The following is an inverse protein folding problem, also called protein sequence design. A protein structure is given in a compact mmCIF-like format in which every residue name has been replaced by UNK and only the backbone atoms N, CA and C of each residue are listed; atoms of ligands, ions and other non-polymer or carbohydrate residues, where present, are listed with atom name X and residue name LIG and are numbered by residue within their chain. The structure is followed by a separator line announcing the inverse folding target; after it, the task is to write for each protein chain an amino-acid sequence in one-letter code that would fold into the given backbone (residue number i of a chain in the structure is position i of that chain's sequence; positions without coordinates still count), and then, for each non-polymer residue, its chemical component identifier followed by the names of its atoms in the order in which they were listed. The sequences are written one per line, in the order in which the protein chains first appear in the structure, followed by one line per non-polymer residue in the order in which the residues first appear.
data_IF_431737315928
#
_entry.id   IF_431737315928
#
_cell.length_a   1.000
_cell.length_b   1.000
_cell.length_c   1.000
_cell.angle_alpha   90.00
_cell.angle_beta   90.00
_cell.angle_gamma   90.00
#
_symmetry.space_group_name_H-M   'P 1'
#
loop_
_entity.id
_entity.type
_entity.pdbx_description
1 polymer ?
#
# COMPACT_ATOMS: atom_id res chain seq x y z
N UNK A 1 22.70 2.70 -1.17
CA UNK A 1 22.15 1.50 -1.73
C UNK A 1 20.63 1.75 -2.62
N UNK A 2 20.66 0.82 -4.12
CA UNK A 2 19.44 0.78 -4.53
C UNK A 2 18.43 0.03 -3.92
N UNK A 3 16.61 0.86 -3.66
CA UNK A 3 16.08 0.04 -3.66
C UNK A 3 15.83 -0.89 -3.67
N UNK A 4 15.23 -2.57 -2.82
CA UNK A 4 15.26 -3.79 -3.62
C UNK A 4 14.02 -4.32 -2.88
N UNK A 5 13.18 -3.95 -1.95
CA UNK A 5 12.17 -4.07 -1.73
C UNK A 5 10.88 -3.82 -2.24
N UNK A 6 9.60 -4.30 -1.82
CA UNK A 6 8.21 -3.62 -2.38
C UNK A 6 7.46 -4.82 -1.09
N UNK A 7 6.91 -3.37 -0.34
CA UNK A 7 6.25 -3.51 0.48
C UNK A 7 4.79 -3.74 0.66
N UNK A 8 4.30 -4.91 1.22
CA UNK A 8 2.77 -5.14 0.57
C UNK A 8 2.01 -5.43 1.97
N UNK A 9 0.63 -4.78 2.46
CA UNK A 9 -0.10 -5.01 2.95
C UNK A 9 -1.49 -5.88 2.49
N UNK A 10 -1.68 -7.04 2.39
CA UNK A 10 -2.50 -7.92 1.39
C UNK A 10 -3.07 -9.15 2.43
N UNK A 11 -4.13 -9.77 2.80
CA UNK A 11 -5.16 -10.46 3.61
C UNK A 11 -5.28 -11.61 2.23
N UNK A 12 -5.26 -11.52 0.66
CA UNK A 12 -5.60 -12.18 0.17
C UNK A 12 -4.38 -13.09 -0.59
N UNK A 13 -4.19 -14.42 -0.72
CA UNK A 13 -3.34 -15.04 -0.61
C UNK A 13 -3.50 -14.98 -2.55
N UNK A 14 -4.85 -15.13 -3.21
CA UNK A 14 -4.29 -15.44 -4.69
C UNK A 14 -4.17 -13.57 -4.99
N UNK A 15 -4.44 -12.65 -4.64
CA UNK A 15 -3.78 -11.45 -4.90
C UNK A 15 -2.11 -11.50 -4.47
N UNK A 16 -1.75 -11.92 -3.26
CA UNK A 16 -0.16 -11.65 -3.12
C UNK A 16 0.21 -12.38 -4.28
N UNK A 17 -0.06 -13.60 -4.54
CA UNK A 17 0.90 -14.68 -5.71
C UNK A 17 1.17 -13.63 -7.22
N UNK A 18 -0.41 -13.29 -7.45
CA UNK A 18 -0.51 -12.26 -8.53
C UNK A 18 0.36 -11.47 -8.77
N UNK A 19 0.90 -10.26 -7.78
CA UNK A 19 1.68 -9.47 -7.48
C UNK A 19 3.12 -9.73 -7.24
N UNK A 20 3.42 -11.20 -6.77
CA UNK A 20 4.73 -11.72 -6.79
C UNK A 20 5.35 -11.59 -8.18
N UNK A 21 4.32 -12.41 -8.79
CA UNK A 21 4.40 -13.28 -10.37
C UNK A 21 4.44 -11.45 -11.18
N UNK A 22 3.82 -10.57 -10.84
CA UNK A 22 3.89 -9.30 -11.19
C UNK A 22 5.24 -8.41 -10.99
N UNK A 23 5.87 -8.39 -9.93
CA UNK A 23 7.05 -7.94 -9.30
C UNK A 23 8.20 -8.65 -10.07
N UNK A 24 8.25 -10.52 -10.06
CA UNK A 24 9.27 -11.28 -10.55
C UNK A 24 9.40 -11.18 -11.84
N UNK A 25 8.21 -10.63 -13.16
CA UNK A 25 8.51 -10.51 -14.29
C UNK A 25 9.07 -8.99 -14.23
N UNK A 26 9.18 -7.88 -13.73
CA UNK A 26 9.55 -6.34 -13.75
C UNK A 26 11.03 -6.34 -13.61
N UNK A 27 11.57 -7.10 -12.08
CA UNK A 27 12.68 -7.31 -11.68
C UNK A 27 13.16 -8.51 -10.80
N UNK A 28 13.44 -9.75 -11.07
CA UNK A 28 13.21 -10.69 -9.87
C UNK A 28 13.61 -10.48 -8.61
N UNK A 29 15.04 -9.53 -8.57
CA UNK A 29 15.69 -8.95 -7.70
C UNK A 29 14.99 -8.46 -6.85
N UNK A 30 14.01 -8.07 -7.04
CA UNK A 30 13.39 -7.15 -5.59
C UNK A 30 12.59 -8.11 -5.10
N UNK A 31 12.21 -8.01 -3.71
CA UNK A 31 11.80 -8.58 -2.72
C UNK A 31 11.08 -8.61 -2.25
N UNK A 32 9.45 -9.03 -2.23
CA UNK A 32 8.52 -8.54 -1.56
C UNK A 32 8.45 -9.08 0.01
N UNK A 33 7.92 -8.03 0.97
CA UNK A 33 7.77 -8.80 2.20
C UNK A 33 6.26 -7.96 1.97
N UNK A 34 5.35 -9.48 2.60
CA UNK A 34 4.47 -9.38 3.05
C UNK A 34 3.59 -9.34 4.67
N UNK A 35 2.71 -8.51 4.35
CA UNK A 35 1.93 -8.40 5.89
C UNK A 35 0.23 -8.56 5.16
N UNK A 36 -0.40 -9.47 6.52
CA UNK A 36 -1.85 -9.73 6.16
C UNK A 36 -2.63 -9.09 7.34
N UNK A 37 -1.93 -8.48 8.50
CA UNK A 37 -2.35 -7.10 9.04
C UNK A 37 -1.92 -5.88 9.25
N UNK A 38 -2.41 -4.83 9.41
CA UNK A 38 -1.72 -3.91 10.05
C UNK A 38 -0.69 -3.27 11.28
N UNK A 39 -1.58 -3.83 12.24
CA UNK A 39 -0.63 -3.79 13.50
C UNK A 39 0.68 -4.28 13.18
N UNK A 40 1.04 -5.58 12.98
CA UNK A 40 2.15 -6.22 12.26
C UNK A 40 3.51 -5.42 11.16
N UNK A 41 2.83 -5.20 10.46
CA UNK A 41 3.42 -4.27 9.46
C UNK A 41 3.64 -2.66 10.15
N UNK A 42 3.09 -2.01 10.76
CA UNK A 42 3.50 -0.97 11.67
C UNK A 42 4.47 -1.35 12.28
N UNK A 43 4.63 -2.31 13.08
CA UNK A 43 5.28 -2.37 14.15
C UNK A 43 6.91 -2.92 13.26
N UNK A 44 6.96 -4.26 12.39
CA UNK A 44 8.20 -4.46 11.75
C UNK A 44 8.37 -3.74 10.37
N UNK A 45 7.53 -2.88 9.86
CA UNK A 45 7.72 -1.57 8.36
C UNK A 45 8.96 -0.75 8.71
N UNK A 46 9.59 -0.58 9.81
CA UNK A 46 10.60 0.11 10.08
C UNK A 46 12.07 0.20 9.76
N UNK A 47 12.17 -1.04 9.78
CA UNK A 47 13.31 -2.33 9.50
C UNK A 47 13.80 -2.03 7.89
N UNK A 48 12.81 -2.22 7.05
CA UNK A 48 12.70 -2.15 5.75
C UNK A 48 12.63 -0.87 4.99
N UNK A 49 11.96 0.26 5.91
CA UNK A 49 12.00 1.43 5.23
C UNK A 49 12.97 2.10 4.13
N UNK A 50 14.11 2.06 4.43
CA UNK A 50 15.48 2.59 4.26
C UNK A 50 16.19 1.65 2.70
N UNK A 51 15.24 0.55 1.92
CA UNK A 51 15.44 0.07 1.11
C UNK A 51 14.06 -0.64 0.31
N UNK A 52 13.33 0.33 0.93
CA UNK A 52 11.70 0.35 -0.07
C UNK A 52 11.72 0.90 -1.40
N UNK A 53 11.57 0.04 -2.67
CA UNK A 53 11.21 1.41 -3.84
C UNK A 53 9.68 1.59 -4.15
N UNK A 54 8.43 0.60 -3.09
CA UNK A 54 6.81 1.07 -3.43
C UNK A 54 6.70 0.16 -1.74
N UNK A 55 5.76 1.15 -1.60
CA UNK A 55 4.49 0.27 -0.90
C UNK A 55 2.94 0.31 -1.35
N UNK A 56 2.91 -1.06 -1.48
CA UNK A 56 1.15 -1.39 -1.59
C UNK A 56 0.23 -1.35 -0.59
N UNK A 57 -0.72 -0.88 -0.59
CA UNK A 57 -1.34 -0.96 0.59
C UNK A 57 -3.16 -1.52 0.59
N UNK A 58 -3.32 -2.28 0.91
CA UNK A 58 -4.60 -2.98 0.94
C UNK A 58 -5.77 -2.21 1.55
N UNK A 59 -6.63 -1.51 1.76
CA UNK A 59 -7.36 -0.70 2.82
C UNK A 59 -8.19 -1.50 3.50
N UNK A 60 -8.84 -2.47 2.74
CA UNK A 60 -10.29 -3.20 2.87
C UNK A 60 -9.70 -4.72 3.63
N UNK A 61 -9.06 -4.55 4.76
CA UNK A 61 -8.35 -6.37 4.96
C UNK A 61 -9.39 -7.07 5.75
N UNK A 62 -9.30 -8.32 5.39
CA UNK A 62 -10.11 -9.53 5.73
C UNK A 62 -9.77 -10.17 6.91
N UNK A 63 -10.35 -10.44 8.23
CA UNK A 63 -9.81 -11.31 9.10
C UNK A 63 -9.35 -12.54 8.53
N UNK A 64 -8.24 -13.47 8.50
CA UNK A 64 -7.30 -14.58 8.26
C UNK A 64 -8.15 -15.84 9.15
N UNK A 65 -8.83 -16.76 8.73
CA UNK A 65 -9.17 -18.06 8.88
C UNK A 65 -8.87 -18.48 10.40
N UNK A 66 -9.35 -18.18 11.98
CA UNK A 66 -9.10 -18.62 13.34
C UNK A 66 -8.94 -17.23 13.72
N UNK A 67 -8.36 -16.44 13.08
CA UNK A 67 -7.55 -14.67 13.72
C UNK A 67 -9.27 -14.41 14.45
N UNK A 68 -8.86 -13.84 16.01
CA UNK A 68 -9.55 -13.37 17.11
C UNK A 68 -9.44 -11.60 16.70
N UNK A 69 -8.39 -11.11 16.46
CA UNK A 69 -8.05 -9.84 16.20
C UNK A 69 -8.00 -9.26 15.44
N UNK A 70 -8.74 -7.89 15.57
CA UNK A 70 -8.73 -7.12 14.50
C UNK A 70 -7.43 -6.81 13.24
N UNK A 71 -7.59 -6.83 12.19
CA UNK A 71 -6.52 -7.23 11.46
C UNK A 71 -6.11 -5.60 10.97
N UNK A 72 -7.32 -4.36 10.97
CA UNK A 72 -7.02 -2.86 11.21
C UNK A 72 -7.01 -2.75 9.78
N UNK A 73 -6.08 -1.81 8.84
CA UNK A 73 -7.12 -1.46 7.20
C UNK A 73 -6.08 -0.41 6.60
N UNK A 74 -5.37 -0.57 5.93
CA UNK A 74 -4.19 0.32 5.17
C UNK A 74 -4.74 2.39 6.07
N UNK A 75 -5.84 2.20 6.23
CA UNK A 75 -5.84 3.38 6.63
C UNK A 75 -4.73 3.95 7.93
N UNK A 76 -4.90 2.81 8.28
CA UNK A 76 -4.10 2.65 10.30
C UNK A 76 -2.89 2.98 10.01
N UNK A 77 -2.01 2.40 8.37
CA UNK A 77 -0.75 2.21 7.81
C UNK A 77 -0.56 3.54 7.47
N UNK A 78 -1.55 3.93 6.26
CA UNK A 78 -1.65 4.75 6.22
C UNK A 78 -1.27 6.06 6.73
N UNK A 79 -1.93 6.38 8.09
CA UNK A 79 -1.92 7.52 8.76
C UNK A 79 -0.68 7.32 10.22
N UNK A 80 0.10 6.09 10.41
CA UNK A 80 1.23 5.82 10.71
C UNK A 80 2.68 6.24 9.90
N UNK A 81 2.28 6.11 8.26
CA UNK A 81 3.56 6.45 7.15
C UNK A 81 3.30 7.48 7.18
N UNK A 82 2.18 8.63 7.21
CA UNK A 82 2.01 10.04 7.46
C UNK A 82 3.08 10.57 8.72
N UNK A 83 3.58 10.19 9.60
CA UNK A 83 4.52 10.38 10.56
C UNK A 83 5.96 10.57 10.67
N UNK A 84 6.33 9.39 8.79
CA UNK A 84 7.23 9.24 9.37
C UNK A 84 8.10 9.82 7.87
N UNK A 85 9.08 9.73 7.43
CA UNK A 85 9.98 10.81 6.85
C UNK A 85 9.14 10.16 4.78
N UNK A 86 9.36 10.62 4.30
CA UNK A 86 8.92 10.23 2.65
C UNK A 86 9.88 9.95 1.77
N UNK A 87 10.43 8.29 1.35
CA UNK A 87 11.32 7.40 1.07
C UNK A 87 11.16 6.76 -0.50
N UNK A 88 9.39 6.45 -0.56
CA UNK A 88 9.38 6.17 -2.03
C UNK A 88 7.45 6.17 -2.37
N UNK A 89 7.05 5.62 -3.25
CA UNK A 89 5.68 5.80 -3.82
C UNK A 89 5.22 4.93 -3.00
N UNK A 90 3.61 5.51 -2.61
CA UNK A 90 3.01 4.45 -1.79
C UNK A 90 1.48 4.47 -2.83
N UNK A 91 0.66 2.97 -3.09
CA UNK A 91 -0.11 2.93 -3.89
C UNK A 91 -0.99 1.82 -2.49
N UNK A 92 -1.90 3.07 -2.99
CA UNK A 92 -3.40 2.57 -2.30
C UNK A 92 -4.42 1.55 -2.80
N UNK A 93 -4.63 0.72 -3.00
CA UNK A 93 -6.14 -0.38 -3.51
C UNK A 93 -7.27 -0.30 -2.37
N UNK A 94 -8.42 -0.63 -2.68
CA UNK A 94 -9.36 -0.62 -2.09
C UNK A 94 -10.15 -1.09 -2.69
N UNK A 95 -11.35 -1.58 -2.13
CA UNK A 95 -12.64 -2.55 -2.80
C UNK A 95 -13.57 -1.19 -3.03
N UNK A 96 -14.02 -0.91 -4.73
CA UNK A 96 -14.94 0.00 -5.29
C UNK A 96 -15.73 1.08 -4.31
N UNK A 97 -15.80 0.03 -3.17
CA UNK A 97 -17.23 0.81 -1.96
C UNK A 97 -16.96 1.72 -1.01
N UNK A 98 -15.69 1.93 -0.39
CA UNK A 98 -15.37 2.80 0.20
C UNK A 98 -14.14 3.89 -0.07
N UNK A 99 -14.69 4.85 -1.19
CA UNK A 99 -14.02 6.00 -1.74
C UNK A 99 -14.05 7.06 -0.75
N UNK A 100 -14.63 7.22 0.49
CA UNK A 100 -14.49 7.98 1.35
C UNK A 100 -12.95 7.98 2.26
N UNK A 101 -12.97 6.27 3.09
CA UNK A 101 -11.61 6.08 3.37
C UNK A 101 -10.60 6.21 2.59
N UNK A 102 -10.65 5.57 1.82
CA UNK A 102 -9.55 6.05 0.70
C UNK A 102 -9.29 6.99 -0.22
N UNK A 103 -10.25 8.19 0.43
CA UNK A 103 -9.95 9.70 0.25
C UNK A 103 -8.80 10.08 1.59
N UNK A 104 -9.35 9.53 2.71
CA UNK A 104 -8.80 9.82 4.43
C UNK A 104 -7.33 9.64 4.14
N UNK A 105 -7.16 7.99 3.55
CA UNK A 105 -5.69 7.54 3.26
C UNK A 105 -4.90 8.17 2.74
N UNK A 106 -5.62 8.99 0.95
CA UNK A 106 -5.00 9.86 0.35
C UNK A 106 -4.39 10.90 1.07
N UNK A 107 -5.43 11.63 1.73
CA UNK A 107 -5.20 13.02 2.47
C UNK A 107 -3.84 13.10 3.54
N UNK A 108 -3.95 12.27 4.39
CA UNK A 108 -2.95 11.54 5.23
C UNK A 108 -1.62 11.62 4.61
N UNK A 109 -1.69 10.75 3.52
CA UNK A 109 0.02 10.37 2.58
C UNK A 109 0.51 11.93 2.07
N UNK A 110 -0.41 12.97 1.44
CA UNK A 110 -0.70 14.09 0.84
C UNK A 110 0.19 15.03 1.56
N UNK A 111 0.12 15.11 2.74
CA UNK A 111 0.14 16.20 4.02
C UNK A 111 1.78 16.33 3.94
N UNK A 112 2.10 14.83 3.68
CA UNK A 112 3.77 14.55 4.38
C UNK A 112 4.37 14.32 3.59
N UNK A 113 3.96 12.61 2.64
CA UNK A 113 4.47 12.34 1.44
C UNK A 113 4.45 13.12 0.32
N UNK A 114 5.30 14.08 -0.47
CA UNK A 114 5.63 14.36 -2.23
C UNK A 114 5.55 13.58 -2.97
N UNK A 115 5.77 12.15 -2.90
CA UNK A 115 5.13 11.72 -3.80
C UNK A 115 3.59 10.80 -4.03
N UNK A 116 3.36 11.48 -5.18
CA UNK A 116 2.25 10.98 -5.47
C UNK A 116 1.66 10.43 -5.98
N UNK A 117 0.57 9.78 -4.54
CA UNK A 117 -0.26 8.92 -4.14
C UNK A 117 -1.16 8.58 -5.76
N UNK A 118 -0.96 7.34 -6.24
CA UNK A 118 -1.80 6.87 -7.37
C UNK A 118 -2.91 5.82 -6.76
N UNK A 119 -3.96 6.27 -7.08
CA UNK A 119 -5.05 5.79 -7.03
C UNK A 119 -5.39 4.36 -8.22
N UNK A 120 -5.61 3.25 -7.77
CA UNK A 120 -5.92 2.54 -8.66
C UNK A 120 -7.41 1.85 -8.45
N UNK A 121 -8.38 2.55 -9.09
CA UNK A 121 -9.61 1.81 -8.95
C UNK A 121 -9.91 0.78 -9.73
N UNK A 122 -10.37 -0.16 -9.19
CA UNK A 122 -10.25 -1.75 -9.46
C UNK A 122 -10.89 -1.89 -11.14
N UNK A 123 -10.10 -2.84 -11.59
CA UNK A 123 -10.30 -3.42 -13.03
C UNK A 123 -11.05 -2.68 -13.92
N UNK A 124 -10.08 -1.91 -14.42
CA UNK A 124 -10.08 -1.99 -16.21
C UNK A 124 -9.01 -0.06 -16.43
N UNK A 125 -9.10 0.79 -15.15
CA UNK A 125 -8.15 1.24 -15.81
C UNK A 125 -7.11 1.81 -14.21
N UNK A 126 -5.76 2.37 -13.86
CA UNK A 126 -5.66 3.31 -13.11
C UNK A 126 -5.63 4.39 -13.63
N UNK A 127 -6.35 5.51 -13.15
CA UNK A 127 -6.40 6.62 -13.76
C UNK A 127 -6.00 7.33 -13.12
N UNK A 128 -4.84 8.27 -13.96
CA UNK A 128 -3.75 9.15 -12.99
C UNK A 128 -4.35 10.24 -12.51
N UNK A 129 -4.39 10.92 -11.28
CA UNK A 129 -5.01 12.24 -11.08
C UNK A 129 -4.41 13.45 -11.42
N UNK A 130 -3.77 13.61 -12.64
CA UNK A 130 -3.57 15.07 -13.05
C UNK A 130 -4.32 15.75 -14.18
N UNK A 131 -5.55 15.41 -13.94
CA UNK A 131 -6.02 16.19 -14.48
C UNK A 131 -7.37 17.00 -13.74
N UNK A 132 -7.36 17.07 -12.41
CA UNK A 132 -8.15 18.16 -11.96
C UNK A 132 -7.50 19.40 -11.83
N UNK A 133 -7.30 20.24 -12.59
CA UNK A 133 -6.61 21.80 -11.97
C UNK A 133 -6.48 22.58 -13.73
N UNK A 134 -7.71 22.76 -14.02
CA UNK A 134 -7.99 23.63 -15.04
C UNK A 134 -9.36 24.24 -15.32
N UNK A 135 -9.86 24.92 -14.18
CA UNK A 135 -10.37 25.98 -14.65
C UNK A 135 -10.96 27.06 -13.20
#
# INVERSE_FOLDING_TARGET
MKPDTILILEDNEERIAAFELAVAAIDPNLKLQVWHDAPAMIVEAPSWLTRTALISLDHDLNRLPGAIDDPGSGLNVATWLARQQPICPVIIRSSNHDYQSLRKCIQRLRAFWVANPMECGGKQSATPLWNVAKH
#
